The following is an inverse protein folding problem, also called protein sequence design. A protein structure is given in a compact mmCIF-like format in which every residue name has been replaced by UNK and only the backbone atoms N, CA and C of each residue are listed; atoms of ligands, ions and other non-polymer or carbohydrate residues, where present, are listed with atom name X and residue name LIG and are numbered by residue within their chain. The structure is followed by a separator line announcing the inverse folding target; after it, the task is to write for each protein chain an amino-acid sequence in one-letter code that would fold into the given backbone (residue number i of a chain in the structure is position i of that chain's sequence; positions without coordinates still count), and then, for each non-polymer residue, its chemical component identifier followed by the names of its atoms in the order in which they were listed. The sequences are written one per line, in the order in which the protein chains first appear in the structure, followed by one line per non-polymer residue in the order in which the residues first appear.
data_IF_259901978015
#
_entry.id   IF_259901978015
#
_cell.length_a   1.000
_cell.length_b   1.000
_cell.length_c   1.000
_cell.angle_alpha   90.00
_cell.angle_beta   90.00
_cell.angle_gamma   90.00
#
_symmetry.space_group_name_H-M   'P 1'
#
loop_
_entity.id
_entity.type
_entity.pdbx_description
1 polymer ?
#
# COMPACT_ATOMS: atom_id res chain seq x y z
N UNK A 1 -32.78 -6.77 63.04
CA UNK A 1 -32.14 -5.93 62.53
C UNK A 1 -30.97 -5.89 61.82
N UNK A 2 -30.39 -7.01 61.01
CA UNK A 2 -29.13 -7.16 60.44
C UNK A 2 -29.55 -7.90 59.38
N UNK A 3 -29.33 -7.74 58.19
CA UNK A 3 -28.91 -8.54 56.79
C UNK A 3 -30.19 -7.62 55.54
N UNK A 4 -29.61 -6.48 54.89
CA UNK A 4 -29.84 -6.28 53.77
C UNK A 4 -28.77 -5.74 53.50
N UNK A 5 -27.89 -5.67 53.17
CA UNK A 5 -26.69 -4.67 52.39
C UNK A 5 -25.36 -5.46 51.73
N UNK A 6 -25.60 -6.48 51.36
CA UNK A 6 -24.41 -7.54 50.60
C UNK A 6 -25.08 -7.98 49.17
N UNK A 7 -26.09 -7.80 48.32
CA UNK A 7 -26.33 -8.09 47.17
C UNK A 7 -26.46 -6.43 46.05
N UNK A 8 -25.94 -6.13 46.42
CA UNK A 8 -25.80 -4.62 45.31
C UNK A 8 -24.75 -3.95 44.83
N UNK A 9 -23.64 -4.84 45.43
CA UNK A 9 -22.01 -4.67 44.98
C UNK A 9 -21.87 -5.49 43.44
N UNK A 10 -22.18 -6.31 43.29
CA UNK A 10 -21.94 -7.81 42.78
C UNK A 10 -22.38 -7.80 41.42
N UNK A 11 -23.68 -6.73 41.23
CA UNK A 11 -24.07 -6.51 39.67
C UNK A 11 -23.48 -5.32 38.82
N UNK A 12 -22.64 -4.41 39.37
CA UNK A 12 -22.37 -3.46 38.68
C UNK A 12 -20.80 -3.19 38.09
N UNK A 13 -20.44 -4.69 38.43
CA UNK A 13 -19.09 -5.06 37.78
C UNK A 13 -19.31 -5.80 36.40
N UNK A 14 -20.35 -6.44 36.88
CA UNK A 14 -20.73 -7.47 35.08
C UNK A 14 -21.18 -6.23 33.75
N UNK A 15 -22.12 -5.26 34.36
CA UNK A 15 -22.95 -4.45 33.21
C UNK A 15 -21.71 -3.80 32.97
N UNK A 16 -20.84 -3.38 33.19
CA UNK A 16 -19.64 -2.25 32.36
C UNK A 16 -18.74 -3.15 31.72
N UNK A 17 -18.22 -4.30 31.80
CA UNK A 17 -17.50 -5.11 31.10
C UNK A 17 -18.18 -5.58 29.72
N UNK A 18 -19.76 -5.54 29.81
CA UNK A 18 -20.60 -6.12 28.78
C UNK A 18 -20.79 -4.80 28.13
N UNK A 19 -20.88 -3.55 28.87
CA UNK A 19 -21.19 -2.26 27.83
C UNK A 19 -20.00 -2.58 26.76
N UNK A 20 -18.65 -2.33 27.58
CA UNK A 20 -16.81 -1.81 27.24
C UNK A 20 -16.86 -3.08 26.01
N UNK A 21 -17.01 -4.02 26.35
CA UNK A 21 -16.75 -5.18 24.99
C UNK A 21 -18.00 -4.72 24.04
N UNK A 22 -18.67 -4.45 24.30
CA UNK A 22 -20.22 -4.31 23.03
C UNK A 22 -19.74 -3.01 22.55
N UNK A 23 -19.09 -2.06 23.12
CA UNK A 23 -18.96 -0.73 22.96
C UNK A 23 -17.73 -1.20 21.87
N UNK A 24 -16.63 -1.51 22.05
CA UNK A 24 -15.13 -1.74 21.49
C UNK A 24 -15.85 -2.87 20.18
N UNK A 25 -16.72 -3.62 20.67
CA UNK A 25 -17.32 -4.64 19.46
C UNK A 25 -17.87 -3.80 18.12
N UNK A 26 -18.90 -3.04 18.34
CA UNK A 26 -19.46 -2.05 17.58
C UNK A 26 -18.36 -1.28 16.83
N UNK A 27 -17.44 -0.86 16.89
CA UNK A 27 -16.46 0.06 16.86
C UNK A 27 -15.05 -0.61 16.19
N UNK A 28 -15.23 -1.22 15.91
CA UNK A 28 -13.84 -2.21 15.31
C UNK A 28 -13.56 -1.63 13.72
N UNK A 29 -13.38 -0.46 13.64
CA UNK A 29 -13.06 0.13 12.17
C UNK A 29 -11.56 -0.01 11.73
N UNK A 30 -11.29 -0.53 10.64
CA UNK A 30 -10.50 -0.82 9.99
C UNK A 30 -9.90 0.22 9.25
N UNK A 31 -9.27 0.98 8.81
CA UNK A 31 -8.58 2.06 7.85
C UNK A 31 -8.08 0.94 6.42
N UNK A 32 -8.22 1.29 5.62
CA UNK A 32 -7.61 0.93 4.04
C UNK A 32 -7.43 1.72 3.27
N UNK A 33 -6.43 1.29 2.27
CA UNK A 33 -5.97 2.06 1.01
C UNK A 33 -6.93 2.10 -0.33
N UNK A 34 -8.15 2.72 -0.62
CA UNK A 34 -8.31 3.22 -1.73
C UNK A 34 -7.36 3.16 -3.07
N UNK A 35 -6.65 2.22 -3.13
CA UNK A 35 -5.72 2.52 -4.34
C UNK A 35 -6.52 1.91 -5.99
N UNK A 36 -7.79 1.79 -5.93
CA UNK A 36 -8.32 1.16 -6.74
C UNK A 36 -9.58 2.31 -7.70
N UNK A 37 -9.36 1.52 -9.05
CA UNK A 37 -10.30 2.20 -10.01
C UNK A 37 -12.03 1.62 -10.05
N UNK A 38 -11.96 0.81 -8.84
CA UNK A 38 -13.14 0.03 -8.38
C UNK A 38 -14.28 1.10 -8.22
N UNK A 39 -15.73 0.40 -8.18
CA UNK A 39 -16.67 0.63 -7.22
C UNK A 39 -16.24 -0.37 -5.71
N UNK A 40 -16.86 0.75 -5.22
CA UNK A 40 -16.36 0.54 -3.40
C UNK A 40 -16.96 -0.37 -3.08
N UNK A 41 -18.35 -0.76 -2.93
CA UNK A 41 -19.33 -2.15 -2.85
C UNK A 41 -18.43 -3.23 -3.80
N UNK A 42 -17.59 -3.32 -4.72
CA UNK A 42 -16.57 -4.43 -5.10
C UNK A 42 -15.40 -4.84 -4.25
N UNK A 43 -14.96 -3.58 -4.19
CA UNK A 43 -13.61 -3.51 -2.65
C UNK A 43 -14.15 -3.73 -1.94
N UNK A 44 -15.60 -3.43 -0.81
CA UNK A 44 -16.11 -3.97 0.36
C UNK A 44 -15.95 -5.30 0.77
N UNK A 45 -16.93 -6.19 -0.64
CA UNK A 45 -16.69 -7.23 -1.03
C UNK A 45 -15.51 -8.57 -0.72
N UNK A 46 -14.22 -7.70 -1.80
CA UNK A 46 -12.77 -8.00 -1.99
C UNK A 46 -12.09 -8.08 -0.27
N UNK A 47 -12.50 -6.73 0.34
CA UNK A 47 -11.46 -6.88 2.09
C UNK A 47 -12.01 -7.91 2.61
N UNK A 48 -13.64 -7.74 2.66
CA UNK A 48 -14.14 -8.89 3.77
C UNK A 48 -13.72 -10.58 3.30
N UNK A 49 -13.47 -11.10 2.20
CA UNK A 49 -12.78 -12.07 1.08
C UNK A 49 -11.49 -11.94 1.89
N UNK A 50 -10.66 -10.94 1.90
CA UNK A 50 -9.31 -11.23 1.82
C UNK A 50 -9.19 -11.48 3.40
N UNK A 51 -9.89 -10.84 4.10
CA UNK A 51 -10.31 -11.07 5.61
C UNK A 51 -10.59 -12.56 6.27
N UNK A 52 -11.77 -12.91 5.39
CA UNK A 52 -12.14 -14.47 5.86
C UNK A 52 -10.59 -15.45 5.18
N UNK A 53 -10.71 -15.24 3.97
CA UNK A 53 -9.24 -16.61 3.35
C UNK A 53 -7.88 -16.40 3.72
N UNK A 54 -7.27 -15.47 4.18
CA UNK A 54 -6.13 -15.68 4.64
C UNK A 54 -5.87 -15.92 6.06
N UNK A 55 -4.70 -16.36 6.13
CA UNK A 55 -4.04 -16.90 7.81
C UNK A 55 -3.97 -15.54 8.92
N UNK A 56 -4.62 -15.27 9.74
CA UNK A 56 -4.71 -14.38 10.82
C UNK A 56 -3.35 -14.62 12.34
N UNK A 57 -2.80 -14.08 12.75
CA UNK A 57 -2.17 -13.91 13.47
C UNK A 57 -2.51 -12.59 14.39
N UNK A 58 -3.41 -12.94 15.61
CA UNK A 58 -4.02 -12.16 16.67
C UNK A 58 -2.54 -11.81 17.35
N UNK A 59 -2.28 -10.61 17.35
CA UNK A 59 -1.04 -9.69 18.75
C UNK A 59 -1.83 -9.48 19.63
N UNK A 60 -3.20 -8.41 19.51
CA UNK A 60 -3.95 -7.82 20.50
C UNK A 60 -5.41 -7.31 19.94
N UNK A 61 -5.71 -7.37 18.73
CA UNK A 61 -6.74 -7.18 18.13
C UNK A 61 -8.18 -8.01 18.50
N UNK A 62 -8.80 -7.44 18.02
CA UNK A 62 -10.26 -8.28 17.82
C UNK A 62 -10.13 -9.36 17.10
N UNK A 63 -10.64 -10.17 16.88
CA UNK A 63 -11.07 -11.34 16.05
C UNK A 63 -12.34 -11.69 14.72
N UNK A 64 -13.10 -10.50 15.27
CA UNK A 64 -14.45 -10.19 14.52
C UNK A 64 -13.77 -9.39 13.32
N UNK A 65 -14.47 -9.88 12.21
CA UNK A 65 -14.27 -9.00 10.42
C UNK A 65 -14.89 -7.69 11.32
N UNK A 66 -13.75 -6.82 10.67
CA UNK A 66 -14.21 -5.36 10.80
C UNK A 66 -14.71 -4.94 9.94
N UNK A 67 -15.33 -3.45 10.20
CA UNK A 67 -15.92 -2.48 8.94
C UNK A 67 -14.32 -1.96 8.85
N UNK A 68 -14.13 -2.43 7.44
CA UNK A 68 -13.26 -1.79 6.70
C UNK A 68 -13.77 -0.44 6.12
N UNK A 69 -12.96 1.20 6.29
CA UNK A 69 -13.29 2.46 5.84
C UNK A 69 -12.10 2.56 4.83
N UNK A 70 -12.84 3.02 3.49
CA UNK A 70 -11.11 3.43 2.68
C UNK A 70 -11.06 4.72 2.50
N UNK A 71 -9.48 4.99 2.15
CA UNK A 71 -9.30 6.25 2.44
C UNK A 71 -8.21 6.48 1.04
N UNK A 72 -8.54 7.32 0.49
CA UNK A 72 -7.62 7.76 -0.89
C UNK A 72 -6.20 8.09 -0.59
N UNK A 73 -5.60 8.47 0.19
CA UNK A 73 -4.40 8.20 0.67
C UNK A 73 -4.41 8.00 2.03
N UNK A 74 -2.93 7.57 2.27
CA UNK A 74 -2.00 7.65 3.47
C UNK A 74 -2.16 8.61 4.64
N UNK A 75 -2.36 9.81 4.32
CA UNK A 75 -2.42 11.13 5.25
C UNK A 75 -3.69 10.77 5.75
N UNK A 76 -4.91 10.89 4.74
CA UNK A 76 -6.03 10.92 4.89
C UNK A 76 -6.31 9.56 6.19
N UNK A 77 -6.07 8.05 6.09
CA UNK A 77 -6.24 6.97 6.44
C UNK A 77 -5.86 7.43 7.85
N UNK A 78 -3.99 7.74 8.22
CA UNK A 78 -3.53 8.09 9.34
C UNK A 78 -3.99 8.87 10.09
N UNK A 79 -4.44 10.38 9.67
CA UNK A 79 -5.15 11.17 10.50
C UNK A 79 -6.48 10.45 11.14
N UNK A 80 -7.37 9.58 10.01
CA UNK A 80 -8.13 8.92 10.86
C UNK A 80 -8.04 7.88 12.14
N UNK A 81 -6.85 7.45 12.01
CA UNK A 81 -6.36 6.40 13.19
C UNK A 81 -5.88 7.32 14.18
N UNK A 82 -5.27 8.58 14.27
CA UNK A 82 -4.98 9.67 14.98
C UNK A 82 -6.10 10.24 15.78
N UNK A 83 -7.46 10.27 15.20
CA UNK A 83 -8.39 10.58 15.51
C UNK A 83 -9.60 10.27 16.19
N UNK A 84 -9.51 8.79 15.99
CA UNK A 84 -9.91 7.40 16.77
C UNK A 84 -11.53 6.88 15.74
N UNK A 85 -11.29 7.60 14.58
CA UNK A 85 -12.29 7.32 13.52
C UNK A 85 -12.30 5.91 13.44
N UNK A 86 -11.21 5.57 13.04
CA UNK A 86 -10.83 4.31 12.78
C UNK A 86 -9.89 3.72 13.98
N UNK A 87 -10.36 2.20 14.27
CA UNK A 87 -9.20 1.63 15.69
C UNK A 87 -8.07 1.14 15.51
N UNK A 88 -7.92 0.89 13.96
CA UNK A 88 -6.53 0.31 13.55
C UNK A 88 -6.90 0.72 11.86
N UNK A 89 -5.55 0.54 10.95
CA UNK A 89 -5.56 0.65 9.58
C UNK A 89 -4.57 -0.13 9.48
N UNK A 90 -5.00 -0.83 7.87
CA UNK A 90 -4.68 -2.45 7.50
C UNK A 90 -3.23 -2.10 6.48
N UNK A 91 -2.22 -2.17 6.28
CA UNK A 91 -1.23 -1.70 5.56
C UNK A 91 -0.60 -3.27 5.24
N UNK A 92 0.03 -2.97 3.78
CA UNK A 92 0.99 -3.85 3.60
C UNK A 92 2.25 -3.71 4.59
N UNK A 93 3.16 -5.30 4.78
CA UNK A 93 4.22 -5.36 6.04
C UNK A 93 4.84 -4.42 5.93
N UNK A 94 6.17 -3.91 4.76
CA UNK A 94 6.68 -2.77 4.82
C UNK A 94 6.78 -1.29 4.78
N UNK A 95 5.74 -1.02 4.24
CA UNK A 95 4.38 0.14 4.87
C UNK A 95 4.72 0.63 6.04
N UNK A 96 3.96 -0.80 6.74
CA UNK A 96 3.56 -0.50 8.19
C UNK A 96 4.72 -0.09 8.66
N UNK A 97 5.72 -1.21 8.90
CA UNK A 97 6.91 -1.43 9.79
C UNK A 97 7.75 0.26 9.19
N UNK A 98 7.51 0.83 8.09
CA UNK A 98 8.34 2.23 7.91
C UNK A 98 7.46 2.80 8.78
N UNK A 99 6.65 2.96 8.83
CA UNK A 99 5.35 4.23 9.67
C UNK A 99 5.76 3.39 10.78
N UNK A 100 6.15 2.23 11.91
CA UNK A 100 6.03 1.97 13.25
C UNK A 100 7.58 2.15 13.32
N UNK A 101 8.53 2.10 12.47
CA UNK A 101 10.01 2.71 13.18
C UNK A 101 10.21 3.87 12.78
N UNK A 102 9.86 4.97 11.74
CA UNK A 102 10.32 6.01 11.52
C UNK A 102 9.37 6.71 12.62
N UNK A 103 8.06 6.71 13.26
CA UNK A 103 7.16 7.59 14.27
C UNK A 103 7.41 6.96 16.03
N UNK A 104 7.24 5.86 15.86
CA UNK A 104 7.61 5.20 16.93
C UNK A 104 6.05 4.78 18.21
N UNK A 105 4.72 5.40 17.45
CA UNK A 105 3.64 5.52 17.41
C UNK A 105 2.41 4.61 17.77
N UNK A 106 3.19 3.09 16.71
CA UNK A 106 1.85 2.36 16.58
C UNK A 106 2.47 0.82 17.04
N UNK A 107 1.75 -0.13 16.78
CA UNK A 107 1.82 -1.38 17.03
C UNK A 107 1.21 -2.41 16.40
N UNK A 108 1.80 -3.76 16.24
CA UNK A 108 1.09 -4.45 15.58
C UNK A 108 -0.12 -5.25 16.39
N UNK A 109 -1.45 -4.98 15.86
CA UNK A 109 -2.61 -5.70 16.30
C UNK A 109 -3.11 -7.15 15.62
N UNK A 110 -2.67 -7.08 14.56
CA UNK A 110 -2.47 -8.61 13.46
C UNK A 110 -1.87 -8.61 12.25
N UNK A 111 -1.45 -10.05 12.00
CA UNK A 111 -0.96 -10.29 11.06
C UNK A 111 -1.66 -10.75 9.99
N UNK A 112 -1.78 -10.37 9.09
CA UNK A 112 -2.59 -11.27 7.81
C UNK A 112 -1.75 -11.68 6.54
N UNK A 113 -1.89 -12.95 6.56
CA UNK A 113 -1.46 -13.77 5.33
C UNK A 113 -2.30 -14.50 4.83
N UNK A 114 -2.01 -14.06 3.04
CA UNK A 114 -3.09 -14.41 1.94
C UNK A 114 -1.60 -15.04 0.93
N UNK A 115 -2.40 -15.48 -0.46
CA UNK A 115 -1.99 -15.40 -1.53
C UNK A 115 -1.11 -14.02 -1.82
N UNK A 116 0.67 -14.07 -2.29
CA UNK A 116 0.82 -12.63 -2.91
C UNK A 116 0.00 -11.89 -3.79
N UNK A 117 0.22 -10.26 -3.21
CA UNK A 117 -0.14 -9.32 -3.88
C UNK A 117 1.07 -8.91 -4.53
N UNK A 118 1.19 -8.51 -6.06
CA UNK A 118 2.06 -8.52 -6.87
C UNK A 118 1.56 -6.96 -7.10
N UNK A 119 3.12 -6.22 -7.06
CA UNK A 119 3.18 -4.71 -7.94
C UNK A 119 3.85 -4.69 -9.16
N UNK A 120 2.80 -3.91 -10.02
CA UNK A 120 3.48 -3.97 -11.91
C UNK A 120 3.50 -2.52 -11.92
N UNK A 121 3.75 -1.91 -12.97
CA UNK A 121 3.78 -0.74 -13.81
C UNK A 121 2.27 -1.08 -14.51
N UNK A 122 1.78 0.28 -14.41
CA UNK A 122 0.89 0.66 -15.48
C UNK A 122 1.26 1.38 -16.58
N UNK A 123 0.44 0.75 -18.14
CA UNK A 123 0.81 1.05 -19.06
C UNK A 123 -0.83 1.24 -20.22
N UNK A 124 -0.89 1.78 -21.54
CA UNK A 124 -2.32 1.80 -21.80
C UNK A 124 -1.96 0.46 -22.76
N UNK A 125 -3.28 -0.26 -22.62
CA UNK A 125 -3.53 -1.63 -23.10
C UNK A 125 -2.87 -1.25 -24.43
N UNK A 126 -3.09 -0.26 -25.36
CA UNK A 126 -2.61 -0.39 -26.59
C UNK A 126 -1.72 0.78 -26.95
N UNK A 127 -0.41 0.10 -26.19
CA UNK A 127 0.82 0.63 -26.08
C UNK A 127 1.67 0.04 -27.70
N UNK A 128 1.64 1.35 -28.26
CA UNK A 128 2.06 0.86 -29.87
C UNK A 128 3.85 1.63 -29.85
N UNK A 129 4.30 1.64 -28.69
CA UNK A 129 5.46 2.26 -28.61
C UNK A 129 6.72 1.24 -28.11
N UNK A 130 5.66 -0.19 -27.61
CA UNK A 130 6.62 -1.04 -27.52
C UNK A 130 6.84 -1.10 -26.21
N UNK A 131 6.79 0.40 -25.06
CA UNK A 131 7.52 0.63 -23.98
C UNK A 131 7.29 -0.11 -22.61
N UNK A 132 6.17 -1.72 -22.42
CA UNK A 132 5.82 -2.50 -21.99
C UNK A 132 6.44 -2.95 -22.01
N UNK A 133 7.22 -3.56 -23.19
CA UNK A 133 7.86 -4.63 -23.43
C UNK A 133 9.54 -4.52 -23.60
N UNK A 134 9.65 -3.26 -23.30
CA UNK A 134 10.97 -2.71 -22.80
C UNK A 134 11.19 -3.00 -21.33
N UNK A 135 10.46 -2.37 -20.72
CA UNK A 135 10.15 -2.66 -19.08
C UNK A 135 10.36 -3.70 -18.76
N UNK A 136 9.50 -4.76 -19.10
CA UNK A 136 9.62 -6.40 -19.20
C UNK A 136 10.84 -7.00 -19.22
N UNK A 137 11.42 -6.93 -20.19
CA UNK A 137 13.08 -7.28 -20.69
C UNK A 137 13.94 -6.95 -19.61
N UNK A 138 13.67 -4.93 -18.85
CA UNK A 138 14.57 -4.60 -17.73
C UNK A 138 14.44 -5.55 -16.61
N UNK A 139 13.52 -5.41 -16.07
CA UNK A 139 12.88 -6.54 -15.13
C UNK A 139 13.33 -7.46 -15.03
N UNK A 140 13.27 -8.47 -16.00
CA UNK A 140 13.52 -9.53 -15.98
C UNK A 140 15.14 -10.01 -16.02
N UNK A 141 16.56 -9.04 -16.69
CA UNK A 141 17.43 -8.42 -16.34
C UNK A 141 17.55 -8.17 -15.00
N UNK A 142 17.04 -7.27 -14.67
CA UNK A 142 17.51 -6.92 -13.28
C UNK A 142 16.86 -7.92 -11.84
N UNK A 143 16.24 -8.88 -12.68
CA UNK A 143 15.69 -9.98 -11.03
C UNK A 143 16.81 -10.87 -11.86
N UNK A 144 17.29 -11.31 -12.70
CA UNK A 144 18.39 -12.19 -12.94
C UNK A 144 19.62 -11.64 -12.53
N UNK A 145 20.42 -10.44 -12.87
CA UNK A 145 21.51 -10.01 -12.28
C UNK A 145 21.84 -9.70 -10.80
N UNK A 146 20.70 -9.58 -10.15
CA UNK A 146 20.73 -9.12 -9.17
C UNK A 146 20.01 -7.86 -8.76
N UNK A 147 20.04 -7.30 -9.37
CA UNK A 147 19.62 -5.53 -9.01
C UNK A 147 18.54 -5.51 -8.56
N UNK A 148 17.73 -5.93 -8.66
CA UNK A 148 16.58 -5.80 -8.07
C UNK A 148 16.52 -6.22 -6.64
N UNK A 149 16.93 -7.44 -6.12
CA UNK A 149 17.35 -7.45 -5.08
C UNK A 149 17.79 -6.29 -3.99
N UNK A 150 19.44 -6.12 -4.72
CA UNK A 150 20.05 -4.48 -4.07
C UNK A 150 18.85 -3.50 -3.64
N UNK A 151 18.14 -2.91 -5.04
CA UNK A 151 17.35 -1.93 -4.64
C UNK A 151 16.31 -2.18 -3.37
N UNK A 152 15.63 -3.64 -3.54
CA UNK A 152 14.77 -4.26 -2.28
C UNK A 152 15.51 -3.63 -0.90
N UNK A 153 16.60 -4.62 -1.33
CA UNK A 153 17.30 -4.56 0.12
C UNK A 153 17.84 -2.81 0.85
N UNK A 154 18.14 -2.17 -0.27
CA UNK A 154 18.11 -0.58 -0.33
C UNK A 154 17.23 0.20 0.28
N UNK A 155 16.06 0.33 -0.34
CA UNK A 155 14.85 1.16 -0.21
C UNK A 155 13.61 0.52 0.43
N UNK A 156 13.77 -0.96 0.88
CA UNK A 156 12.81 -1.24 1.36
C UNK A 156 12.96 -2.18 3.19
N UNK A 157 13.97 -2.80 2.96
CA UNK A 157 14.73 -3.38 4.05
C UNK A 157 15.72 -2.50 5.10
N UNK A 158 16.09 -1.54 4.76
CA UNK A 158 16.67 -0.57 5.36
C UNK A 158 15.94 0.94 5.50
N UNK A 159 14.92 0.74 4.70
CA UNK A 159 14.39 2.12 4.46
C UNK A 159 13.85 2.93 5.85
N UNK A 160 13.40 1.97 7.20
CA UNK A 160 12.84 2.30 8.44
C UNK A 160 14.12 2.61 9.46
N UNK A 161 15.83 2.09 9.18
CA UNK A 161 16.39 2.06 10.05
C UNK A 161 17.60 2.99 9.50
N UNK A 162 17.59 3.39 8.08
CA UNK A 162 18.16 4.74 7.70
C UNK A 162 17.52 6.05 6.83
N UNK A 163 17.75 6.60 6.47
CA UNK A 163 16.86 7.42 5.10
C UNK A 163 17.84 6.79 4.18
N UNK A 164 16.74 7.00 2.95
CA UNK A 164 17.80 5.85 2.17
C UNK A 164 18.29 7.11 1.45
N UNK A 165 19.05 6.64 0.67
CA UNK A 165 20.16 7.86 -0.17
C UNK A 165 18.75 7.91 -1.62
N UNK A 166 18.77 9.47 -1.56
CA UNK A 166 18.21 10.20 -2.81
C UNK A 166 18.63 9.66 -4.37
N UNK A 167 17.39 8.92 -4.82
CA UNK A 167 17.62 8.46 -6.09
C UNK A 167 17.79 9.97 -7.39
N UNK A 168 19.01 9.41 -7.87
CA UNK A 168 18.84 10.66 -9.11
C UNK A 168 18.90 10.11 -10.37
N UNK A 169 18.53 10.40 -11.31
CA UNK A 169 18.34 10.35 -12.93
C UNK A 169 19.32 10.39 -13.24
N UNK A 170 19.95 9.93 -14.52
CA UNK A 170 20.89 10.16 -15.25
C UNK A 170 20.13 10.76 -16.29
N UNK A 171 20.69 11.78 -16.94
CA UNK A 171 20.52 12.51 -18.44
C UNK A 171 21.40 12.16 -19.56
N UNK A 172 20.62 11.91 -20.77
CA UNK A 172 20.63 11.45 -22.00
C UNK A 172 20.39 12.49 -22.47
N UNK A 173 21.56 13.36 -22.75
CA UNK A 173 21.25 14.61 -23.85
C UNK A 173 21.29 14.43 -25.34
N UNK A 174 21.73 12.99 -25.65
CA UNK A 174 21.32 12.28 -27.32
C UNK A 174 20.03 11.79 -27.24
N UNK A 175 19.74 11.58 -26.16
CA UNK A 175 18.34 10.94 -26.04
C UNK A 175 17.12 11.85 -26.50
N UNK A 176 16.16 11.58 -27.28
CA UNK A 176 15.29 12.47 -27.65
C UNK A 176 13.65 11.70 -27.28
N UNK A 177 13.94 11.03 -26.55
CA UNK A 177 12.87 9.93 -25.68
C UNK A 177 12.99 10.68 -23.84
N UNK A 178 11.71 11.44 -23.87
CA UNK A 178 11.49 11.42 -21.92
C UNK A 178 10.25 10.22 -22.10
N UNK A 179 10.51 9.61 -20.84
CA UNK A 179 9.00 8.63 -20.58
C UNK A 179 8.08 9.98 -19.18
N UNK A 180 7.30 9.40 -19.30
CA UNK A 180 6.57 10.40 -18.67
C UNK A 180 5.77 9.65 -17.37
N UNK A 181 6.10 9.48 -15.89
CA UNK A 181 5.91 8.15 -15.04
C UNK A 181 5.13 9.15 -14.26
N UNK A 182 3.84 8.07 -14.00
CA UNK A 182 3.24 8.92 -12.68
C UNK A 182 3.08 8.44 -11.66
N UNK A 183 3.58 9.01 -10.55
CA UNK A 183 3.73 8.99 -9.28
C UNK A 183 2.82 9.52 -8.21
N UNK A 184 1.96 8.69 -7.44
CA UNK A 184 1.21 8.80 -6.11
C UNK A 184 1.71 9.72 -4.91
N UNK A 185 2.69 9.33 -4.63
CA UNK A 185 3.92 9.65 -3.66
C UNK A 185 3.06 9.70 -2.23
N UNK A 186 2.51 8.45 -1.75
CA UNK A 186 1.76 7.91 -0.86
C UNK A 186 1.44 6.57 0.15
N UNK A 187 2.63 6.00 -0.44
CA UNK A 187 3.24 4.71 0.14
C UNK A 187 4.70 4.69 0.39
N UNK A 188 5.12 5.06 1.18
CA UNK A 188 6.45 4.82 1.86
C UNK A 188 6.38 3.33 2.45
N UNK A 189 7.61 3.16 2.14
CA UNK A 189 8.73 3.29 1.39
C UNK A 189 8.92 2.86 0.15
N UNK A 190 7.60 2.46 -0.92
CA UNK A 190 7.34 1.83 -1.95
C UNK A 190 7.79 3.53 -2.99
N UNK A 191 6.48 4.60 -2.64
CA UNK A 191 6.29 5.06 -3.30
C UNK A 191 6.17 6.76 -2.39
N UNK A 192 6.69 7.52 -2.50
CA UNK A 192 6.54 8.72 -1.53
C UNK A 192 7.20 9.83 -1.90
N UNK A 193 6.74 11.00 -1.43
CA UNK A 193 7.35 12.32 -1.44
C UNK A 193 8.42 12.88 -0.38
N UNK A 194 9.93 12.75 -0.43
CA UNK A 194 10.56 13.00 0.32
C UNK A 194 10.64 14.84 0.98
N UNK A 195 11.20 14.90 1.96
CA UNK A 195 11.00 15.69 2.52
C UNK A 195 11.93 17.26 1.55
N UNK A 196 12.76 17.33 0.44
CA UNK A 196 12.87 18.09 -0.18
C UNK A 196 12.10 18.07 -1.22
N UNK A 197 10.85 17.92 -1.22
CA UNK A 197 9.51 17.94 -2.20
C UNK A 197 9.60 16.58 -3.34
N UNK A 198 10.84 16.05 -3.51
CA UNK A 198 11.13 15.41 -4.59
C UNK A 198 10.57 13.69 -4.73
N UNK A 199 10.44 13.05 -5.80
CA UNK A 199 9.99 11.74 -5.60
C UNK A 199 11.10 10.74 -4.79
N UNK A 200 10.52 9.97 -4.47
CA UNK A 200 11.98 8.88 -3.40
C UNK A 200 11.06 7.61 -3.55
N UNK A 201 11.84 6.40 -3.07
CA UNK A 201 11.89 5.02 -2.43
C UNK A 201 11.80 4.13 -3.60
N UNK A 202 11.14 2.94 -3.28
CA UNK A 202 12.08 2.02 -4.16
C UNK A 202 11.40 2.18 -5.65
N UNK A 203 10.23 2.15 -5.98
CA UNK A 203 9.63 2.86 -7.29
C UNK A 203 10.49 3.61 -8.16
N UNK A 204 10.79 4.59 -7.77
CA UNK A 204 11.56 5.75 -8.24
C UNK A 204 12.96 5.28 -8.42
N UNK A 205 13.67 4.58 -7.55
CA UNK A 205 15.01 3.65 -7.96
C UNK A 205 14.81 2.42 -9.09
N UNK A 206 13.67 2.02 -9.11
CA UNK A 206 13.38 0.89 -10.04
C UNK A 206 13.41 1.94 -11.65
N UNK A 207 12.83 2.54 -11.34
CA UNK A 207 12.79 3.53 -12.65
C UNK A 207 13.87 4.50 -13.06
N UNK A 208 14.77 4.98 -11.89
CA UNK A 208 16.03 5.61 -12.61
C UNK A 208 16.87 4.40 -13.41
N UNK A 209 17.11 3.19 -12.49
CA UNK A 209 17.65 1.75 -13.46
C UNK A 209 17.21 1.50 -14.71
N UNK A 210 16.13 1.37 -14.98
CA UNK A 210 15.36 0.84 -15.72
C UNK A 210 15.39 2.30 -17.15
N UNK A 211 15.59 3.63 -16.70
CA UNK A 211 16.16 4.76 -17.28
C UNK A 211 17.36 4.50 -18.09
N UNK A 212 18.22 4.46 -17.05
CA UNK A 212 19.91 4.12 -17.43
C UNK A 212 20.29 2.92 -18.45
N UNK A 213 19.24 1.94 -18.21
CA UNK A 213 19.72 1.27 -19.07
C UNK A 213 19.22 0.79 -20.56
N UNK A 214 17.64 1.54 -20.61
CA UNK A 214 17.31 1.99 -21.92
C UNK A 214 17.68 3.04 -22.23
N UNK A 215 18.41 3.89 -21.51
CA UNK A 215 18.69 5.09 -21.88
C UNK A 215 18.36 6.14 -22.43
N UNK A 216 16.99 6.36 -21.45
CA UNK A 216 16.02 7.47 -21.74
C UNK A 216 15.75 8.68 -20.71
N UNK A 217 15.37 9.85 -20.81
CA UNK A 217 14.99 10.49 -19.94
C UNK A 217 13.48 10.39 -19.55
N UNK A 218 13.56 11.02 -18.13
CA UNK A 218 12.41 10.63 -17.17
C UNK A 218 11.88 11.73 -16.89
N UNK A 219 10.52 12.09 -16.80
CA UNK A 219 9.51 12.80 -16.07
C UNK A 219 8.95 12.60 -14.86
N UNK A 220 9.01 12.85 -14.01
CA UNK A 220 7.54 12.30 -12.80
C UNK A 220 6.82 13.36 -12.61
N UNK A 221 5.65 12.76 -12.89
CA UNK A 221 4.29 13.62 -13.06
C UNK A 221 3.56 13.10 -11.61
N UNK A 222 3.62 14.09 -10.79
CA UNK A 222 2.77 14.23 -9.21
C UNK A 222 1.30 14.07 -9.53
N UNK A 223 0.80 12.73 -9.47
CA UNK A 223 -0.49 12.48 -9.88
C UNK A 223 -1.79 11.81 -8.27
N UNK A 224 -3.00 12.21 -8.14
CA UNK A 224 -3.82 11.60 -7.30
C UNK A 224 -4.01 10.18 -7.92
N UNK A 225 -3.96 9.37 -6.30
CA UNK A 225 -4.40 7.53 -6.37
C UNK A 225 -5.23 7.45 -7.85
N UNK A 226 -6.16 7.92 -7.44
CA UNK A 226 -7.35 7.71 -7.91
C UNK A 226 -7.57 8.59 -9.50
N UNK A 227 -6.81 9.03 -9.99
CA UNK A 227 -5.86 9.35 -10.96
C UNK A 227 -5.56 8.91 -12.11
N UNK A 228 -5.07 7.42 -11.71
CA UNK A 228 -4.06 6.75 -12.39
C UNK A 228 -4.47 6.16 -13.69
N UNK A 229 -5.53 5.96 -13.86
CA UNK A 229 -6.06 5.09 -14.79
C UNK A 229 -6.27 5.89 -16.35
N UNK A 230 -7.36 7.49 -15.62
CA UNK A 230 -7.04 8.64 -16.36
C UNK A 230 -6.20 9.09 -17.14
N UNK A 231 -4.82 9.26 -15.92
CA UNK A 231 -3.48 9.76 -16.39
C UNK A 231 -2.55 9.10 -17.37
N UNK A 232 -2.79 7.62 -17.78
CA UNK A 232 -3.04 6.45 -19.02
C UNK A 232 -3.20 7.20 -20.07
N UNK A 233 -4.69 6.89 -20.27
CA UNK A 233 -5.74 6.95 -20.73
C UNK A 233 -6.03 8.59 -21.84
N UNK A 234 -5.22 9.68 -20.93
CA UNK A 234 -5.25 10.81 -21.34
C UNK A 234 -4.05 11.16 -21.90
N UNK A 235 -2.90 10.43 -21.91
CA UNK A 235 -1.64 10.33 -22.35
C UNK A 235 -1.07 11.38 -21.45
N UNK A 236 -1.44 11.76 -20.67
CA UNK A 236 -0.88 12.65 -19.61
C UNK A 236 0.57 12.07 -19.14
N UNK A 237 0.66 10.60 -19.05
CA UNK A 237 1.24 9.86 -18.30
C UNK A 237 1.51 8.71 -19.49
N UNK A 238 2.85 7.83 -19.65
CA UNK A 238 3.34 7.00 -20.67
C UNK A 238 3.22 5.51 -19.48
N UNK A 239 3.79 5.74 -18.11
CA UNK A 239 3.84 4.63 -16.89
C UNK A 239 3.32 5.64 -16.28
N UNK A 240 2.59 4.55 -15.19
CA UNK A 240 2.37 4.56 -13.67
C UNK A 240 3.03 3.70 -13.14
N UNK A 241 3.35 3.62 -11.45
CA UNK A 241 3.99 3.71 -10.87
C UNK A 241 3.97 1.99 -10.13
N UNK A 242 2.77 1.92 -9.85
CA UNK A 242 2.12 0.47 -9.58
C UNK A 242 0.65 0.52 -9.83
N UNK A 243 0.45 -0.65 -10.01
CA UNK A 243 -0.80 -1.50 -10.27
C UNK A 243 -0.55 -2.77 -9.18
N UNK A 244 -1.98 -2.85 -8.18
CA UNK A 244 -2.00 -4.44 -7.04
C UNK A 244 -2.56 -5.45 -8.22
N UNK A 245 -1.93 -6.85 -7.90
CA UNK A 245 -2.71 -7.49 -8.60
C UNK A 245 -2.51 -8.69 -7.65
N UNK A 246 -3.91 -9.21 -6.89
CA UNK A 246 -4.10 -10.12 -6.20
C UNK A 246 -4.18 -11.45 -6.86
N UNK A 247 -3.32 -12.47 -6.26
CA UNK A 247 -3.23 -14.11 -6.17
C UNK A 247 -4.74 -15.16 -6.26
N UNK A 248 -4.84 -15.72 -6.89
CA UNK A 248 -6.20 -16.25 -7.25
C UNK A 248 -7.49 -15.69 -7.65
N UNK A 249 -7.22 -14.51 -8.25
CA UNK A 249 -8.64 -13.07 -7.98
C UNK A 249 -8.49 -12.88 -9.66
N UNK A 250 -9.92 -13.63 -9.93
CA UNK A 250 -9.96 -13.44 -12.02
C UNK A 250 -10.11 -12.43 -12.26
N UNK A 251 -11.33 -11.26 -11.38
CA UNK A 251 -11.21 -9.73 -11.61
C UNK A 251 -10.31 -9.32 -10.54
N UNK A 252 -9.16 -8.59 -11.15
CA UNK A 252 -8.21 -7.28 -10.55
C UNK A 252 -9.12 -6.58 -9.94
N UNK A 253 -9.24 -6.42 -8.54
CA UNK A 253 -10.22 -4.67 -8.33
C UNK A 253 -9.08 -3.20 -8.60
N UNK A 254 -7.61 -3.88 -8.43
CA UNK A 254 -6.85 -2.47 -8.81
C UNK A 254 -6.49 -2.13 -10.30
N UNK A 255 -7.21 -3.15 -11.32
CA UNK A 255 -6.42 -2.64 -12.72
C UNK A 255 -7.26 -2.81 -13.52
N UNK A 256 -7.88 -1.07 -13.82
CA UNK A 256 -8.98 -0.80 -14.58
C UNK A 256 -8.97 -1.32 -15.94
N UNK A 257 -10.05 -1.19 -16.80
CA UNK A 257 -10.59 -1.55 -18.21
C UNK A 257 -9.21 -0.72 -18.81
N UNK A 258 -8.79 -0.93 -20.34
CA UNK A 258 -7.76 -0.52 -20.85
C UNK A 258 -6.37 -0.24 -20.25
N UNK A 259 -5.98 -0.52 -18.91
CA UNK A 259 -4.71 -0.37 -18.75
C UNK A 259 -4.29 -2.05 -18.71
N UNK A 260 -2.97 -2.14 -19.08
CA UNK A 260 -1.96 -3.22 -19.41
C UNK A 260 -0.84 -3.09 -18.27
N UNK A 261 -0.28 -4.26 -17.70
CA UNK A 261 0.32 -4.08 -16.62
C UNK A 261 1.93 -4.91 -17.20
N UNK A 262 3.08 -4.61 -16.83
CA UNK A 262 4.42 -5.13 -16.59
C UNK A 262 4.01 -6.31 -16.29
N UNK A 263 5.39 -7.30 -16.19
CA UNK A 263 5.74 -8.47 -14.94
C UNK A 263 5.61 -8.02 -13.55
N UNK A 264 5.60 -8.86 -12.63
CA UNK A 264 5.75 -8.20 -11.44
C UNK A 264 6.87 -7.56 -10.87
N UNK A 265 7.51 -7.01 -10.34
CA UNK A 265 8.59 -6.41 -9.69
C UNK A 265 9.19 -6.83 -8.70
N UNK A 266 7.32 -6.59 -7.85
CA UNK A 266 7.78 -6.81 -6.40
C UNK A 266 6.23 -7.44 -5.53
N UNK A 267 6.28 -7.81 -4.41
CA UNK A 267 5.18 -8.71 -3.75
C UNK A 267 5.09 -8.59 -2.35
N UNK A 268 3.89 -8.27 -1.67
CA UNK A 268 3.74 -8.77 -0.32
C UNK A 268 3.00 -9.79 -0.37
N UNK A 269 2.87 -10.46 0.89
CA UNK A 269 2.01 -12.09 1.54
C UNK A 269 1.88 -11.52 2.87
N UNK A 270 1.92 -10.67 3.70
CA UNK A 270 1.12 -10.26 4.44
C UNK A 270 0.96 -8.35 4.74
N UNK A 271 0.10 -8.38 5.55
CA UNK A 271 -0.40 -7.24 5.85
C UNK A 271 -0.86 -6.95 7.33
N UNK A 272 -0.16 -5.65 7.87
CA UNK A 272 -0.67 -5.81 9.29
C UNK A 272 -1.44 -4.42 9.54
N UNK A 273 -2.24 -5.01 10.41
CA UNK A 273 -3.48 -4.20 11.31
C UNK A 273 -2.77 -3.46 12.46
N UNK A 274 -2.43 -2.11 12.13
CA UNK A 274 -1.56 -1.07 13.65
C UNK A 274 -2.08 -0.71 13.87
N UNK A 275 -2.00 -0.39 15.47
CA UNK A 275 -3.11 0.87 15.92
C UNK A 275 -2.12 1.93 17.19
N UNK A 276 -2.37 2.72 17.38
CA UNK A 276 -1.55 3.78 18.12
C UNK A 276 -2.05 3.31 19.41
N UNK A 277 -0.90 3.24 20.12
CA UNK A 277 -0.16 2.64 21.63
C UNK A 277 -1.07 4.10 22.82
#
# INVERSE_FOLDING_TARGET
MKKLFSVFILLSFFVGTSFALEYEEANHKVGTLTHLNSDEKIFQTFAENFWHGGDRIFTTGSTKTPVFVFYNSLTEMMLALESGKVSEVSLPEDVADYIMHTTGKYAVTCIMRSEPVYISFGFRENDETGLREKFNQELKEMGADGTLLTLIAKYIDEAGIHEPEAVNFEKFDDSDTTIRVAVTGDLPPIDYIAADGKPAGFNTAVIAEIAKRLKVNVELVNIEAGARAASLSSGRTDVVFWFMTYGGIAKQPDVPEKVALSRPYYSWDEFLHIKKF
#
